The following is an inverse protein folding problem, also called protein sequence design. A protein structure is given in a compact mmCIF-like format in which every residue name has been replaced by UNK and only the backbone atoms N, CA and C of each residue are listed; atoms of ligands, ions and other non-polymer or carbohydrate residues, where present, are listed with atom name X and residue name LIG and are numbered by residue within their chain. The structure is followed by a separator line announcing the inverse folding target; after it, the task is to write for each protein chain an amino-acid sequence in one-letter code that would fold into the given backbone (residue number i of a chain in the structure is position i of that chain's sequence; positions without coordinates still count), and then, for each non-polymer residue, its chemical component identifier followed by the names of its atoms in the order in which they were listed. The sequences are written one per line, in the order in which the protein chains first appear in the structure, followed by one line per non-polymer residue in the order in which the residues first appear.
data_IF_926396217787
#
_entry.id   IF_926396217787
#
_cell.length_a   1.000
_cell.length_b   1.000
_cell.length_c   1.000
_cell.angle_alpha   90.00
_cell.angle_beta   90.00
_cell.angle_gamma   90.00
#
_symmetry.space_group_name_H-M   'P 1'
#
loop_
_entity.id
_entity.type
_entity.pdbx_description
1 polymer ?
#
# COMPACT_ATOMS: atom_id res chain seq x y z
N UNK A 1 -2.50 -12.54 -7.55
CA UNK A 1 -1.89 -11.31 -8.23
C UNK A 1 -3.52 -10.52 -7.53
N UNK A 2 -2.68 -9.50 -7.14
CA UNK A 2 -4.06 -8.33 -6.48
C UNK A 2 -4.87 -8.66 -5.32
N UNK A 3 -3.54 -9.24 -4.58
CA UNK A 3 -4.41 -9.78 -3.51
C UNK A 3 -4.34 -9.23 -2.29
N UNK A 4 -4.34 -7.42 -2.43
CA UNK A 4 -4.54 -6.68 -1.58
C UNK A 4 -6.17 -5.95 -1.80
N UNK A 5 -6.74 -6.23 -2.88
CA UNK A 5 -7.96 -6.47 -2.98
C UNK A 5 -8.81 -7.32 -2.69
N UNK A 6 -10.38 -6.71 -2.42
CA UNK A 6 -10.73 -7.90 -1.75
C UNK A 6 -11.48 -8.67 -2.78
N UNK A 7 -12.00 -10.24 -2.92
CA UNK A 7 -11.82 -11.19 -3.54
C UNK A 7 -13.96 -10.96 -3.80
N UNK A 8 -14.54 -10.63 -2.77
CA UNK A 8 -16.22 -10.49 -2.74
C UNK A 8 -16.47 -9.57 -2.63
N UNK A 9 -15.90 -8.13 -3.37
CA UNK A 9 -16.43 -6.62 -3.72
C UNK A 9 -16.59 -6.40 -4.88
N UNK A 10 -15.95 -7.32 -5.97
CA UNK A 10 -15.86 -7.71 -7.57
C UNK A 10 -14.71 -6.86 -8.13
N UNK A 11 -14.09 -5.47 -7.28
CA UNK A 11 -13.10 -4.86 -7.48
C UNK A 11 -11.37 -5.65 -7.84
N UNK A 12 -11.49 -6.72 -7.37
CA UNK A 12 -10.07 -7.54 -7.88
C UNK A 12 -10.05 -7.70 -9.16
N UNK A 13 -11.71 -8.37 -9.82
CA UNK A 13 -11.94 -8.73 -10.85
C UNK A 13 -11.71 -7.31 -12.27
N UNK A 14 -12.36 -6.12 -11.46
CA UNK A 14 -12.62 -4.89 -12.23
C UNK A 14 -11.24 -4.60 -12.51
N UNK A 15 -10.48 -4.86 -11.56
CA UNK A 15 -8.54 -4.30 -11.51
C UNK A 15 -8.57 -5.56 -12.91
N UNK A 16 -8.47 -6.33 -13.04
CA UNK A 16 -7.70 -7.64 -13.82
C UNK A 16 -7.75 -7.54 -15.38
N UNK A 17 -9.69 -7.09 -15.75
CA UNK A 17 -10.25 -6.58 -16.44
C UNK A 17 -9.75 -5.63 -17.02
N UNK A 18 -9.59 -4.50 -16.25
CA UNK A 18 -8.81 -3.32 -16.69
C UNK A 18 -7.42 -3.23 -17.78
N UNK A 19 -6.88 -4.09 -16.60
CA UNK A 19 -5.01 -4.62 -17.00
C UNK A 19 -5.38 -5.21 -18.56
N UNK A 20 -6.46 -6.21 -18.43
CA UNK A 20 -6.43 -7.29 -19.76
C UNK A 20 -6.71 -6.46 -20.75
N UNK A 21 -7.65 -5.65 -20.75
CA UNK A 21 -8.20 -4.48 -22.00
C UNK A 21 -7.18 -3.46 -22.65
N UNK A 22 -6.26 -3.65 -21.63
CA UNK A 22 -4.95 -2.68 -22.57
C UNK A 22 -3.97 -3.39 -22.37
N UNK A 23 -3.79 -4.72 -22.07
CA UNK A 23 -2.23 -5.78 -22.77
C UNK A 23 -1.62 -5.91 -21.93
N UNK A 24 -1.69 -5.30 -20.26
CA UNK A 24 -0.74 -4.69 -19.32
C UNK A 24 -1.05 -6.62 -18.38
N UNK A 25 0.35 -7.56 -18.74
CA UNK A 25 0.66 -8.55 -18.58
C UNK A 25 0.45 -8.54 -16.76
N UNK A 26 0.00 -10.18 -16.60
CA UNK A 26 0.23 -10.43 -14.71
C UNK A 26 1.70 -10.12 -13.82
N UNK A 27 3.00 -10.07 -15.05
CA UNK A 27 4.22 -10.33 -14.72
C UNK A 27 4.44 -8.30 -14.48
N UNK A 28 3.65 -8.02 -15.89
CA UNK A 28 4.01 -5.89 -15.32
C UNK A 28 3.48 -5.55 -14.28
N UNK A 29 2.23 -6.45 -13.74
CA UNK A 29 1.72 -5.97 -12.32
C UNK A 29 2.84 -6.00 -11.16
N UNK A 30 2.87 -7.40 -11.00
CA UNK A 30 4.02 -7.94 -10.25
C UNK A 30 4.98 -7.18 -10.39
N UNK A 31 5.44 -7.01 -11.24
CA UNK A 31 7.05 -5.94 -11.31
C UNK A 31 6.97 -4.78 -10.87
N UNK A 32 5.82 -4.22 -11.08
CA UNK A 32 5.21 -2.67 -10.60
C UNK A 32 5.00 -2.97 -8.91
N UNK A 33 4.29 -3.57 -8.66
CA UNK A 33 4.14 -3.54 -7.37
C UNK A 33 5.30 -4.44 -6.05
N UNK A 34 6.33 -4.96 -6.99
CA UNK A 34 7.53 -5.46 -5.99
C UNK A 34 8.68 -4.79 -5.78
N UNK A 35 8.50 -3.09 -7.14
CA UNK A 35 9.40 -2.18 -7.11
C UNK A 35 8.99 -0.77 -6.61
N UNK A 36 7.42 -0.88 -6.15
CA UNK A 36 6.47 -0.01 -5.97
C UNK A 36 6.86 1.13 -6.60
N UNK A 37 7.09 0.91 -8.32
CA UNK A 37 6.70 1.74 -8.85
C UNK A 37 7.69 2.57 -9.30
N UNK A 38 9.07 2.18 -8.77
CA UNK A 38 10.60 3.12 -8.90
C UNK A 38 10.48 3.04 -10.31
N UNK A 39 10.21 1.91 -11.00
CA UNK A 39 11.07 2.42 -12.73
C UNK A 39 10.49 3.46 -13.47
N UNK A 40 9.01 3.96 -12.90
CA UNK A 40 7.88 4.29 -13.64
C UNK A 40 8.13 6.12 -13.10
N UNK A 41 8.48 6.20 -11.56
CA UNK A 41 8.77 7.11 -11.47
C UNK A 41 10.07 7.47 -11.91
N UNK A 42 11.25 6.83 -11.80
CA UNK A 42 12.66 7.31 -12.41
C UNK A 42 12.04 7.66 -14.20
N UNK A 43 11.83 6.71 -14.72
CA UNK A 43 11.41 7.73 -16.43
C UNK A 43 10.32 8.52 -16.31
N UNK A 44 9.03 8.90 -15.18
CA UNK A 44 8.47 10.16 -15.41
C UNK A 44 9.39 11.60 -14.98
N UNK A 45 10.37 11.37 -13.57
CA UNK A 45 11.17 11.98 -13.89
C UNK A 45 12.72 12.22 -14.21
N UNK A 46 12.84 11.04 -15.15
CA UNK A 46 13.88 11.97 -16.34
C UNK A 46 13.47 12.79 -17.69
N UNK A 47 11.39 13.03 -17.89
CA UNK A 47 10.53 13.97 -18.52
C UNK A 47 10.93 13.52 -19.98
N UNK A 48 12.35 12.40 -20.60
CA UNK A 48 12.43 12.46 -22.20
C UNK A 48 10.54 12.12 -22.94
N UNK A 49 10.59 12.62 -23.52
CA UNK A 49 9.14 12.57 -24.89
C UNK A 49 8.98 10.79 -24.75
N UNK A 50 7.83 10.32 -24.95
CA UNK A 50 7.84 8.98 -25.00
C UNK A 50 7.89 8.16 -23.68
N UNK A 51 8.20 8.63 -22.69
CA UNK A 51 8.63 8.01 -21.49
C UNK A 51 7.77 6.74 -20.91
N UNK A 52 6.58 6.89 -21.34
CA UNK A 52 5.53 6.06 -20.55
C UNK A 52 5.31 4.62 -21.61
N UNK A 53 5.89 4.98 -23.11
CA UNK A 53 5.76 3.96 -23.87
C UNK A 53 6.18 2.21 -23.37
N UNK A 54 7.38 2.53 -22.87
CA UNK A 54 8.01 1.47 -22.35
C UNK A 54 6.98 0.40 -21.32
N UNK A 55 6.36 0.98 -20.71
CA UNK A 55 4.96 0.40 -19.99
C UNK A 55 3.79 0.49 -20.56
N UNK A 56 3.53 0.71 -21.91
CA UNK A 56 2.38 0.46 -22.69
C UNK A 56 1.60 2.14 -22.72
N UNK A 57 2.14 2.93 -22.72
CA UNK A 57 1.39 4.24 -22.64
C UNK A 57 0.85 4.76 -21.62
N UNK A 58 0.59 6.20 -21.23
CA UNK A 58 0.09 7.20 -20.19
C UNK A 58 -1.19 6.68 -19.43
N UNK A 59 -1.92 5.61 -20.16
CA UNK A 59 -2.84 5.38 -19.77
C UNK A 59 -2.66 3.99 -18.41
N UNK A 60 -1.76 3.23 -19.68
CA UNK A 60 -1.35 2.51 -18.46
C UNK A 60 -0.29 2.61 -17.44
N UNK A 61 0.21 3.66 -17.67
CA UNK A 61 1.50 3.75 -16.14
C UNK A 61 0.14 4.64 -15.10
N UNK A 62 -0.44 5.44 -15.70
CA UNK A 62 -1.81 5.50 -14.78
C UNK A 62 -2.59 4.63 -14.19
N UNK A 63 -2.87 3.56 -14.49
CA UNK A 63 -3.62 2.20 -14.20
C UNK A 63 -2.38 1.70 -13.17
N UNK A 64 -1.64 1.34 -13.46
CA UNK A 64 -0.33 0.54 -12.97
C UNK A 64 0.00 1.31 -11.48
N UNK A 65 0.15 2.51 -11.45
CA UNK A 65 0.29 3.76 -10.49
C UNK A 65 -0.32 3.57 -9.99
N UNK A 66 -1.87 3.58 -9.86
CA UNK A 66 -3.34 3.52 -9.32
C UNK A 66 -3.08 2.44 -8.22
N UNK A 67 -2.91 0.78 -8.76
CA UNK A 67 -2.47 -0.30 -8.16
C UNK A 67 -1.34 -0.03 -7.15
N UNK A 68 -0.61 0.54 -7.41
CA UNK A 68 0.46 1.05 -6.20
C UNK A 68 -0.18 1.55 -5.47
N UNK A 69 -0.59 2.45 -5.53
CA UNK A 69 -1.24 3.68 -4.52
C UNK A 69 -2.23 2.68 -3.55
N UNK A 70 -2.95 1.88 -4.45
CA UNK A 70 -4.61 0.98 -3.68
C UNK A 70 -3.23 -0.36 -2.66
N UNK A 71 -1.98 -0.46 -2.90
CA UNK A 71 -1.28 -1.58 -2.72
C UNK A 71 -0.97 -1.07 -1.19
N UNK A 72 -0.31 0.64 -1.13
CA UNK A 72 0.17 1.17 -0.57
C UNK A 72 -0.82 1.58 0.66
N UNK A 73 -1.88 1.79 -0.03
CA UNK A 73 -2.99 2.39 1.30
C UNK A 73 -3.09 0.97 2.03
N UNK A 74 -3.23 -0.58 1.52
CA UNK A 74 -3.56 -1.63 2.53
C UNK A 74 -2.30 -2.10 3.27
N UNK A 75 -0.74 -1.60 3.05
CA UNK A 75 0.56 -1.28 3.83
C UNK A 75 0.34 -0.81 4.97
N UNK A 76 -0.35 0.64 4.68
CA UNK A 76 -0.21 1.29 5.59
C UNK A 76 -1.17 0.99 6.66
N UNK A 77 -2.35 0.74 6.59
CA UNK A 77 -3.66 0.05 7.11
C UNK A 77 -3.01 -0.90 8.22
N UNK A 78 -2.00 -1.58 7.47
CA UNK A 78 -1.56 -3.14 8.54
C UNK A 78 -0.53 -2.38 9.08
N UNK A 79 0.25 -1.59 8.46
CA UNK A 79 1.44 -0.84 9.89
C UNK A 79 0.59 0.02 10.93
N UNK A 80 -0.55 0.92 11.14
CA UNK A 80 -1.08 1.52 11.67
C UNK A 80 -1.82 0.63 12.51
N UNK A 81 -2.41 -0.51 12.30
CA UNK A 81 -2.91 -1.61 12.74
C UNK A 81 -2.01 -2.23 14.28
N UNK A 82 -0.92 -2.44 13.46
CA UNK A 82 0.35 -3.14 14.20
C UNK A 82 0.61 -1.84 14.99
N UNK A 83 1.11 -0.64 14.95
CA UNK A 83 1.13 0.26 15.51
C UNK A 83 0.27 0.27 16.70
N UNK A 84 -0.97 0.45 16.30
CA UNK A 84 -2.10 0.55 17.38
C UNK A 84 -2.75 -0.25 18.51
N UNK A 85 -1.93 -1.71 17.94
CA UNK A 85 -1.61 -2.68 19.46
C UNK A 85 -0.63 -2.76 20.10
N UNK A 86 0.27 -2.21 19.51
CA UNK A 86 1.80 -2.34 19.83
C UNK A 86 1.46 -0.69 21.45
N UNK A 87 0.97 0.15 21.10
CA UNK A 87 0.65 1.50 21.83
C UNK A 87 -0.06 1.05 22.74
N UNK A 88 -1.42 0.30 22.63
CA UNK A 88 -2.34 0.16 23.63
C UNK A 88 -1.44 -1.19 24.43
N UNK A 89 -0.77 -1.87 24.58
CA UNK A 89 0.52 -2.61 25.18
C UNK A 89 1.37 -1.98 26.26
N UNK A 90 1.91 -1.14 25.14
CA UNK A 90 3.09 0.19 25.92
C UNK A 90 2.20 0.90 26.74
N UNK A 91 0.59 1.16 26.71
CA UNK A 91 -0.09 1.97 27.74
C UNK A 91 -0.58 0.82 28.93
N UNK A 92 -0.46 0.18 29.28
CA UNK A 92 -0.41 -0.65 30.07
C UNK A 92 1.14 -0.69 31.32
N UNK A 93 2.07 0.04 30.44
CA UNK A 93 3.38 -0.51 31.20
C UNK A 93 3.84 0.75 31.92
N UNK A 94 3.40 2.17 30.60
CA UNK A 94 3.77 3.38 30.82
C UNK A 94 2.82 4.30 30.70
N UNK A 95 3.40 5.18 31.37
CA UNK A 95 2.41 6.75 31.61
C UNK A 95 1.97 6.97 29.78
N UNK A 96 1.02 7.81 29.38
CA UNK A 96 0.85 8.14 27.43
C UNK A 96 1.78 9.48 27.58
N UNK A 97 2.41 9.83 28.52
CA UNK A 97 3.38 11.01 28.58
C UNK A 97 4.62 10.48 28.12
N UNK A 98 5.05 9.44 28.73
CA UNK A 98 6.56 8.79 28.29
C UNK A 98 6.06 8.09 26.76
N UNK A 99 5.33 7.39 26.19
CA UNK A 99 4.85 6.68 25.18
C UNK A 99 4.99 7.59 24.07
N UNK A 100 4.35 9.46 24.87
CA UNK A 100 4.06 10.06 23.61
C UNK A 100 5.76 10.96 22.98
N UNK A 101 6.69 10.63 23.89
CA UNK A 101 7.98 11.11 24.02
C UNK A 101 9.02 10.28 22.90
N UNK A 102 8.33 8.79 22.98
CA UNK A 102 9.46 7.74 22.50
C UNK A 102 8.34 7.97 20.82
N UNK A 103 7.49 8.41 20.44
CA UNK A 103 6.58 8.20 19.16
C UNK A 103 7.12 9.37 18.50
N UNK A 104 6.98 10.35 19.34
CA UNK A 104 7.06 11.79 18.64
C UNK A 104 5.68 12.87 18.63
N UNK A 105 4.81 11.91 19.23
CA UNK A 105 3.63 12.64 18.96
C UNK A 105 2.77 13.22 20.07
N UNK A 106 2.08 13.84 20.08
CA UNK A 106 1.22 14.03 21.12
C UNK A 106 0.58 13.56 22.19
N UNK A 107 0.48 13.69 23.36
CA UNK A 107 -0.22 12.34 23.85
C UNK A 107 -1.79 12.32 24.30
N UNK A 108 -2.29 13.19 23.37
CA UNK A 108 -3.86 12.84 22.83
C UNK A 108 -3.89 12.10 21.72
N UNK A 109 -2.95 12.04 20.55
CA UNK A 109 -2.50 11.08 19.79
C UNK A 109 -2.35 9.86 20.04
N UNK A 110 -1.91 9.44 21.29
CA UNK A 110 -1.37 8.31 21.66
C UNK A 110 -3.08 7.27 21.90
N UNK A 111 -3.58 8.03 22.90
CA UNK A 111 -4.94 7.41 22.98
C UNK A 111 -5.95 6.89 21.72
N UNK A 112 -5.41 7.94 20.54
CA UNK A 112 -6.25 7.63 19.50
C UNK A 112 -5.32 6.67 18.49
N UNK A 113 -3.65 6.56 18.60
CA UNK A 113 -3.72 5.37 17.82
C UNK A 113 -4.04 4.05 19.12
N UNK A 114 -4.41 3.86 20.55
CA UNK A 114 -4.22 2.65 20.67
C UNK A 114 -5.64 2.77 20.52
N UNK A 115 -6.75 3.45 20.39
CA UNK A 115 -8.56 3.08 20.16
C UNK A 115 -8.35 2.64 18.88
N UNK A 116 -7.44 2.61 17.58
CA UNK A 116 -7.43 2.65 16.47
C UNK A 116 -8.10 0.68 16.26
N UNK A 117 -6.94 0.02 17.06
CA UNK A 117 -7.17 -1.55 16.71
C UNK A 117 -6.43 -2.08 15.18
N UNK A 118 -5.91 -3.12 15.30
CA UNK A 118 -5.69 -4.12 14.26
C UNK A 118 -7.58 -3.88 13.14
N UNK A 119 -7.94 -3.01 12.37
CA UNK A 119 -8.99 -3.06 11.45
C UNK A 119 -8.92 -3.21 10.20
N UNK A 120 -9.34 -4.23 9.75
CA UNK A 120 -9.23 -4.36 7.96
C UNK A 120 -10.01 -3.21 7.44
N UNK A 121 -9.45 -2.40 5.70
CA UNK A 121 -9.12 -3.64 5.31
C UNK A 121 -7.19 -3.16 5.69
N UNK A 122 -6.61 -4.33 5.74
CA UNK A 122 -5.33 -4.51 5.56
C UNK A 122 -4.99 -5.84 4.73
N UNK A 123 -4.01 -5.93 4.22
CA UNK A 123 -3.32 -7.24 3.35
C UNK A 123 -2.62 -8.25 4.13
N UNK A 124 -2.63 -9.74 4.41
CA UNK A 124 -2.41 -10.51 4.89
C UNK A 124 -0.70 -10.53 4.73
N UNK A 125 -0.37 -10.71 3.69
CA UNK A 125 0.89 -10.95 3.34
C UNK A 125 1.39 -10.60 2.03
N UNK A 126 2.72 -9.61 1.92
CA UNK A 126 3.25 -8.90 1.02
C UNK A 126 3.57 -10.03 0.02
N UNK A 127 3.04 -9.55 -1.13
CA UNK A 127 3.08 -10.14 -2.67
C UNK A 127 4.89 -10.98 -2.98
N UNK A 128 5.68 -10.18 -2.45
CA UNK A 128 7.24 -10.37 -2.60
C UNK A 128 7.45 -11.73 -1.52
N UNK A 129 6.51 -11.96 -0.30
CA UNK A 129 7.04 -13.06 0.08
C UNK A 129 6.68 -14.42 -0.36
N UNK A 130 8.09 -14.92 -1.13
CA UNK A 130 7.77 -16.17 -1.67
C UNK A 130 7.86 -17.25 -0.44
N UNK A 131 7.10 -17.93 -0.54
CA UNK A 131 7.19 -19.71 -0.12
C UNK A 131 8.04 -19.80 0.06
#
# INVERSE_FOLDING_TARGET
MLTHRAADDGSREAAANRFAERGITPEQVRSVLNDGGDAMYAAAAAGSPGWAEAFGGPLAVALLSAEVSAFAAHLNSRASGVRSAAVAELLDEYSAVTVAGELGVARQKVYEIARAGLRPPYIEKVPWRTQ
#
